data_IF_886069525825
#
_entry.id   IF_886069525825
#
_cell.length_a   1.000
_cell.length_b   1.000
_cell.length_c   1.000
_cell.angle_alpha   90.00
_cell.angle_beta   90.00
_cell.angle_gamma   90.00
#
_symmetry.space_group_name_H-M   'P 1'
#
loop_
_entity.id
_entity.type
_entity.pdbx_description
1 polymer ?
#
# COMPACT_ATOMS: atom_id res chain seq x y z
N UNK A 1 7.14 11.77 18.07
CA UNK A 1 6.98 10.41 18.60
C UNK A 1 4.98 10.70 19.23
N UNK A 2 4.00 9.35 18.86
CA UNK A 2 3.04 9.76 20.07
C UNK A 2 2.37 8.84 20.68
N UNK A 3 1.82 8.59 21.72
CA UNK A 3 1.15 6.92 21.71
C UNK A 3 0.84 6.41 21.19
N UNK A 4 0.89 5.02 20.93
CA UNK A 4 -0.30 4.35 20.18
C UNK A 4 -0.32 4.30 18.82
N UNK A 5 0.61 5.25 18.36
CA UNK A 5 1.08 5.33 17.20
C UNK A 5 2.43 4.62 16.47
N UNK A 6 2.66 3.64 15.14
CA UNK A 6 3.40 3.13 14.64
C UNK A 6 4.75 4.27 14.81
N UNK A 7 6.17 4.40 15.16
CA UNK A 7 7.44 5.28 15.13
C UNK A 7 7.53 5.53 13.52
N UNK A 8 7.63 4.31 12.70
CA UNK A 8 8.04 4.78 11.11
C UNK A 8 6.68 5.36 10.90
N UNK A 9 5.60 5.64 11.29
CA UNK A 9 4.79 6.61 10.81
C UNK A 9 4.97 8.21 10.76
N UNK A 10 6.14 8.42 10.07
CA UNK A 10 6.45 10.03 9.93
C UNK A 10 5.41 10.90 10.01
N UNK A 11 6.09 12.12 10.27
CA UNK A 11 4.76 13.49 10.15
C UNK A 11 4.01 13.33 8.87
N UNK A 12 5.23 13.35 7.68
CA UNK A 12 4.36 13.75 6.45
C UNK A 12 3.43 12.47 6.33
N UNK A 13 3.44 11.10 6.33
CA UNK A 13 2.90 10.33 5.87
C UNK A 13 1.77 9.95 7.01
N UNK A 14 1.61 10.69 8.20
CA UNK A 14 0.33 10.29 8.84
C UNK A 14 -0.76 11.70 8.56
N UNK A 15 0.01 12.51 8.13
CA UNK A 15 -0.44 14.20 7.51
C UNK A 15 -1.18 13.05 6.00
N UNK A 16 -0.47 12.67 5.44
CA UNK A 16 -1.11 12.59 4.02
C UNK A 16 -2.54 11.72 4.28
N UNK A 17 -2.09 9.95 5.46
CA UNK A 17 -2.90 9.26 5.96
C UNK A 17 -4.75 9.85 6.17
N UNK A 18 -4.26 11.26 7.47
CA UNK A 18 -4.96 11.73 7.43
C UNK A 18 -6.15 12.37 6.55
N UNK A 19 -5.33 13.17 5.86
CA UNK A 19 -6.18 13.98 4.75
C UNK A 19 -6.84 12.87 4.14
N UNK A 20 -6.33 12.36 3.60
CA UNK A 20 -7.00 11.04 2.71
C UNK A 20 -8.48 10.98 2.96
N UNK A 21 -9.43 10.68 1.99
CA UNK A 21 -10.41 10.58 1.90
C UNK A 21 -11.17 8.96 1.59
N UNK A 22 -12.60 8.81 1.56
CA UNK A 22 -12.95 7.45 1.04
C UNK A 22 -12.51 7.31 -0.25
N UNK A 23 -12.15 6.39 -0.65
CA UNK A 23 -11.93 5.64 -1.83
C UNK A 23 -10.49 6.57 -2.84
N UNK A 24 -9.51 7.80 -2.08
CA UNK A 24 -7.94 7.68 -2.43
C UNK A 24 -7.45 6.32 -1.94
N UNK A 25 -6.58 6.60 -2.46
CA UNK A 25 -5.91 5.44 -3.79
C UNK A 25 -3.67 5.34 -2.73
N UNK A 26 -3.27 5.19 -1.62
CA UNK A 26 -1.48 5.11 -1.67
C UNK A 26 -0.96 4.22 -1.57
N UNK A 27 0.13 3.95 -2.89
CA UNK A 27 1.04 3.14 -2.79
C UNK A 27 2.15 2.98 -1.87
N UNK A 28 2.25 1.59 -1.48
CA UNK A 28 3.67 1.24 -0.84
C UNK A 28 4.30 0.32 -1.87
N UNK A 29 6.00 1.21 -2.38
CA UNK A 29 6.23 0.28 -3.13
C UNK A 29 8.14 0.15 -2.81
N UNK A 30 8.21 -0.89 -3.73
CA UNK A 30 9.44 -1.53 -3.54
C UNK A 30 10.53 -0.48 -3.84
N UNK A 31 11.94 -0.79 -3.55
CA UNK A 31 13.22 0.08 -4.02
C UNK A 31 13.40 0.43 -5.80
N UNK A 32 12.83 -0.54 -6.22
CA UNK A 32 13.03 -0.35 -7.45
C UNK A 32 11.73 0.15 -8.46
N UNK A 33 10.57 0.80 -7.98
CA UNK A 33 9.77 1.57 -8.11
C UNK A 33 10.16 2.36 -8.44
N UNK A 34 9.41 3.14 -10.00
CA UNK A 34 9.89 4.31 -10.65
C UNK A 34 8.68 5.49 -9.78
N UNK A 35 8.74 5.90 -8.49
CA UNK A 35 8.20 6.54 -8.03
C UNK A 35 8.28 8.12 -7.85
N UNK A 36 9.68 8.64 -7.82
CA UNK A 36 9.56 10.05 -8.45
C UNK A 36 9.18 10.98 -9.49
N UNK A 37 9.07 9.89 -10.49
CA UNK A 37 8.50 10.31 -11.81
C UNK A 37 7.35 9.93 -12.35
N UNK A 38 6.36 9.03 -11.55
CA UNK A 38 4.62 8.27 -11.02
C UNK A 38 3.84 9.38 -10.76
N UNK A 39 4.51 10.51 -10.73
CA UNK A 39 3.17 11.74 -10.42
C UNK A 39 2.94 12.71 -9.14
N UNK A 40 1.93 11.48 -8.09
CA UNK A 40 1.72 11.37 -6.77
C UNK A 40 2.50 12.23 -5.72
N UNK A 41 2.37 12.30 -4.33
CA UNK A 41 2.99 13.20 -3.44
C UNK A 41 3.68 11.86 -3.15
N UNK A 42 5.03 11.84 -3.27
CA UNK A 42 6.34 11.00 -2.51
C UNK A 42 6.93 10.98 -1.17
N UNK A 43 6.54 10.27 -0.26
CA UNK A 43 7.31 9.75 0.88
C UNK A 43 8.33 8.98 1.11
N UNK A 44 9.40 8.75 1.36
CA UNK A 44 10.54 8.05 1.26
C UNK A 44 10.81 7.72 3.17
N UNK A 45 10.54 6.30 3.08
CA UNK A 45 10.94 5.55 4.31
C UNK A 45 12.32 4.61 3.78
N UNK A 46 13.18 4.98 3.10
CA UNK A 46 14.42 4.34 2.81
C UNK A 46 14.47 3.03 3.80
N UNK A 47 15.61 1.75 3.64
CA UNK A 47 15.73 0.87 4.53
C UNK A 47 14.92 0.10 5.65
N UNK A 48 13.34 0.60 5.18
CA UNK A 48 12.49 -0.11 5.96
C UNK A 48 11.36 -1.42 4.50
N UNK A 49 10.85 -2.36 5.39
CA UNK A 49 10.22 -3.52 4.81
C UNK A 49 8.99 -2.73 3.92
N UNK A 50 8.61 -3.18 2.74
CA UNK A 50 7.05 -2.75 2.40
C UNK A 50 6.04 -3.75 3.20
N UNK A 51 6.40 -4.73 3.81
CA UNK A 51 5.60 -5.52 4.59
C UNK A 51 5.57 -4.75 6.21
N UNK A 52 6.56 -3.71 7.11
CA UNK A 52 6.09 -3.36 7.94
C UNK A 52 5.44 -2.16 7.84
N UNK A 53 5.91 -1.45 6.59
CA UNK A 53 5.35 0.22 6.57
C UNK A 53 3.34 -0.61 5.81
N UNK A 54 3.17 -1.70 5.59
CA UNK A 54 1.87 -1.80 5.57
C UNK A 54 1.28 -2.62 6.67
N UNK A 55 1.95 -3.13 7.64
CA UNK A 55 1.49 -3.64 8.87
C UNK A 55 1.24 -2.28 9.42
N UNK A 56 2.35 -0.88 9.60
CA UNK A 56 1.46 0.25 10.07
C UNK A 56 0.75 0.72 10.05
N UNK A 57 0.65 0.98 8.27
CA UNK A 57 -0.59 1.89 7.91
C UNK A 57 -1.92 1.12 8.26
N UNK A 58 -2.06 -0.29 7.88
CA UNK A 58 -3.29 -0.84 8.56
C UNK A 58 -3.58 -0.91 10.15
N UNK A 59 -2.69 -0.32 10.88
CA UNK A 59 -3.22 0.07 12.24
C UNK A 59 -4.07 1.42 12.47
N UNK A 60 -4.13 2.14 11.57
CA UNK A 60 -4.99 3.60 11.11
C UNK A 60 -5.98 3.87 10.38
N UNK A 61 -5.47 3.03 8.83
CA UNK A 61 -6.40 3.24 7.96
C UNK A 61 -7.06 1.73 7.71
N UNK A 62 -8.39 2.16 7.15
CA UNK A 62 -9.11 1.13 7.15
C UNK A 62 -9.49 1.16 5.80
N UNK A 63 -9.30 -0.54 5.13
CA UNK A 63 -9.71 -0.58 3.79
C UNK A 63 -11.42 -0.53 3.50
N UNK A 64 -10.74 -0.11 1.83
CA UNK A 64 -12.56 -0.18 1.24
C UNK A 64 -13.16 -1.21 0.77
N UNK A 65 -14.37 -1.31 1.91
CA UNK A 65 -15.22 -2.14 1.63
C UNK A 65 -16.53 -2.05 1.10
N UNK A 66 -16.37 -1.33 0.39
CA UNK A 66 -17.55 -1.10 -1.04
C UNK A 66 -17.14 -1.42 -2.54
N UNK A 67 -15.80 -2.26 -2.25
CA UNK A 67 -15.27 -2.50 -3.49
C UNK A 67 -14.72 -4.10 -3.47
N UNK A 68 -14.74 -4.83 -4.71
CA UNK A 68 -14.05 -6.13 -4.45
C UNK A 68 -12.80 -6.36 -3.80
N UNK A 69 -12.06 -5.05 -4.33
CA UNK A 69 -10.44 -5.63 -4.15
C UNK A 69 -10.25 -4.02 -3.78
N UNK A 70 -9.81 -4.15 -2.41
CA UNK A 70 -8.85 -2.54 -1.95
C UNK A 70 -7.10 -2.39 -1.78
N UNK A 71 -6.95 -3.92 -2.05
CA UNK A 71 -5.68 -3.75 -1.81
C UNK A 71 -5.41 -4.97 -2.81
N UNK A 72 -4.04 -4.38 -3.66
CA UNK A 72 -3.55 -4.97 -5.31
C UNK A 72 -2.48 -4.64 -5.47
N UNK A 73 -1.59 -6.03 -6.27
CA UNK A 73 -0.63 -6.04 -6.02
C UNK A 73 -0.13 -5.89 -7.98
N UNK A 74 1.32 -5.69 -8.34
CA UNK A 74 1.36 -5.78 -9.45
C UNK A 74 2.30 -7.52 -10.02
N UNK A 75 1.11 -7.88 -10.59
CA UNK A 75 1.57 -9.63 -11.86
C UNK A 75 2.88 -9.16 -11.83
N UNK A 76 3.39 -10.51 -11.83
CA UNK A 76 4.79 -11.18 -12.33
C UNK A 76 4.63 -11.50 -13.84
N UNK A 77 5.50 -10.32 -14.24
CA UNK A 77 5.46 -9.97 -15.93
C UNK A 77 5.99 -11.66 -16.48
N UNK A 78 5.16 -11.92 -17.62
CA UNK A 78 5.00 -13.37 -18.04
C UNK A 78 4.49 -14.33 -17.64
N UNK A 79 4.03 -14.46 -16.23
CA UNK A 79 3.39 -15.32 -15.13
C UNK A 79 2.20 -14.68 -14.03
N UNK A 80 1.47 -14.11 -15.03
CA UNK A 80 0.11 -13.58 -13.49
C UNK A 80 -0.09 -14.53 -12.85
N UNK A 81 -0.34 -15.72 -13.25
CA UNK A 81 -0.67 -17.23 -11.67
C UNK A 81 0.88 -16.96 -10.81
N UNK A 82 1.93 -16.22 -10.34
CA UNK A 82 3.09 -16.57 -10.16
C UNK A 82 2.64 -15.15 -8.59
N UNK A 83 3.13 -15.87 -7.34
CA UNK A 83 3.21 -15.15 -6.29
C UNK A 83 4.92 -15.27 -6.09
N UNK A 84 4.93 -14.53 -5.47
CA UNK A 84 6.20 -14.15 -4.67
C UNK A 84 5.79 -14.17 -3.19
N UNK A 85 7.23 -14.60 -2.21
CA UNK A 85 6.80 -14.51 -1.13
C UNK A 85 6.78 -13.58 -0.54
N UNK A 86 7.03 -12.18 -0.64
CA UNK A 86 6.10 -10.93 -0.63
C UNK A 86 4.96 -10.62 -0.63
N UNK A 87 4.40 -10.88 -1.55
CA UNK A 87 3.02 -10.96 -1.70
C UNK A 87 1.85 -11.57 -0.62
N UNK A 88 2.94 -13.53 -0.44
CA UNK A 88 1.83 -14.17 0.68
C UNK A 88 1.89 -13.10 1.93
N UNK A 89 3.04 -12.82 2.77
CA UNK A 89 3.55 -11.78 3.40
C UNK A 89 2.27 -10.29 3.72
N UNK A 90 2.33 -9.68 2.60
CA UNK A 90 1.49 -8.54 2.48
C UNK A 90 0.19 -9.04 2.24
N UNK A 91 -0.46 -10.35 1.44
CA UNK A 91 -1.72 -10.95 2.23
C UNK A 91 -2.10 -11.13 3.43
N UNK A 92 -1.01 -12.18 4.63
CA UNK A 92 -1.53 -12.31 5.62
C UNK A 92 -1.56 -11.28 6.48
N UNK A 93 -0.55 -9.83 6.07
CA UNK A 93 -0.82 -8.97 6.47
C UNK A 93 -2.10 -8.20 6.63
N UNK A 94 -2.78 -7.72 5.55
CA UNK A 94 -4.03 -7.30 4.95
C UNK A 94 -5.10 -8.38 5.47
N UNK A 95 -5.22 -9.93 5.60
CA UNK A 95 -6.31 -10.40 6.07
C UNK A 95 -6.03 -9.89 7.87
N UNK A 96 -4.90 -10.06 8.53
CA UNK A 96 -5.26 -9.56 9.98
C UNK A 96 -6.11 -8.46 10.36
N UNK A 97 -5.73 -7.02 9.84
CA UNK A 97 -6.10 -6.05 9.81
C UNK A 97 -7.52 -5.90 9.09
N UNK A 98 -8.15 -6.30 8.21
CA UNK A 98 -9.35 -6.89 7.31
C UNK A 98 -9.70 -7.94 7.26
N UNK A 99 -9.92 -8.88 8.05
CA UNK A 99 -10.11 -10.48 7.73
C UNK A 99 -11.56 -10.78 6.52
N UNK A 100 -12.24 -9.79 5.87
CA UNK A 100 -12.74 -9.98 4.75
C UNK A 100 -11.75 -9.43 3.55
N UNK A 101 -11.00 -9.03 3.99
CA UNK A 101 -10.18 -8.45 2.11
C UNK A 101 -8.73 -9.51 2.21
N UNK A 102 -8.55 -9.42 0.80
CA UNK A 102 -7.01 -9.94 0.62
C UNK A 102 -6.26 -9.60 -0.43
N UNK A 103 -5.60 -9.64 -0.68
CA UNK A 103 -4.34 -9.40 -2.49
C UNK A 103 -4.65 -9.85 -3.52
N UNK A 104 -5.56 -9.10 -4.01
CA UNK A 104 -5.92 -9.11 -5.92
C UNK A 104 -4.19 -8.89 -6.38
N UNK A 105 -4.70 -8.96 -7.88
CA UNK A 105 -2.67 -8.21 -8.49
C UNK A 105 -3.22 -8.05 -9.79
N UNK A 106 -2.66 -7.13 -10.27
CA UNK A 106 -3.22 -6.43 -11.54
C UNK A 106 -2.01 -6.31 -12.87
N UNK A 107 -2.09 -6.10 -14.05
CA UNK A 107 -0.94 -6.14 -14.87
C UNK A 107 -0.27 -4.65 -14.65
N UNK A 108 0.93 -4.60 -14.92
CA UNK A 108 2.20 -3.83 -14.67
C UNK A 108 1.69 -2.34 -15.19
N UNK A 109 1.35 -2.46 -16.52
CA UNK A 109 1.26 -1.22 -16.90
C UNK A 109 -0.02 -0.63 -16.29
N UNK A 110 -1.52 -1.56 -15.96
CA UNK A 110 -2.02 -0.86 -15.76
C UNK A 110 -2.50 -0.77 -13.84
N UNK A 111 -1.11 -1.25 -13.28
CA UNK A 111 -0.72 -0.69 -11.68
C UNK A 111 0.05 0.34 -11.88
N UNK A 112 0.69 0.65 -13.13
CA UNK A 112 1.27 2.20 -13.10
C UNK A 112 0.69 3.08 -13.53
N UNK A 113 -0.54 2.88 -14.11
CA UNK A 113 -1.56 3.73 -14.92
C UNK A 113 -2.28 4.09 -13.10
N UNK A 114 -2.45 3.25 -12.63
CA UNK A 114 -3.82 3.46 -11.04
C UNK A 114 -2.64 4.11 -10.32
N UNK A 115 -1.60 3.91 -9.74
CA UNK A 115 -0.27 4.32 -8.98
C UNK A 115 -0.75 5.66 -9.65
N UNK A 116 -0.30 6.12 -10.83
CA UNK A 116 0.26 7.67 -11.32
C UNK A 116 -1.23 8.43 -10.91
N UNK A 117 -2.40 7.82 -10.95
CA UNK A 117 -3.42 8.54 -10.40
C UNK A 117 -3.85 8.74 -8.93
N UNK A 118 -3.33 7.66 -8.24
CA UNK A 118 -3.30 7.38 -6.60
C UNK A 118 -2.83 8.87 -5.86
N UNK A 119 -3.34 9.11 -4.60
CA UNK A 119 -3.32 10.27 -3.82
C UNK A 119 -1.84 10.55 -3.61
N UNK A 120 -0.67 9.03 -3.04
CA UNK A 120 0.12 9.54 -2.43
C UNK A 120 0.88 7.99 -3.09
N UNK A 121 2.74 7.65 -2.76
CA UNK A 121 3.29 6.78 -2.93
C UNK A 121 3.94 7.02 -1.78
N UNK A 122 4.59 5.88 -1.04
CA UNK A 122 5.52 5.44 -0.25
C UNK A 122 6.38 4.90 -0.83
N UNK A 123 7.65 5.30 -1.14
CA UNK A 123 8.48 4.34 -1.37
C UNK A 123 9.94 3.62 -0.17
N UNK A 124 10.06 2.72 -0.04
CA UNK A 124 10.37 1.89 1.16
C UNK A 124 11.65 1.03 0.81
N UNK A 125 12.16 0.71 1.20
CA UNK A 125 13.58 -0.04 1.56
C UNK A 125 13.15 -1.57 0.62
N UNK A 126 11.84 -1.87 0.20
CA UNK A 126 12.01 -3.36 0.20
C UNK A 126 12.63 -3.66 -1.31
N UNK A 127 13.69 -5.05 -1.08
CA UNK A 127 14.33 -5.12 -2.26
C UNK A 127 13.69 -6.23 -2.97
N UNK A 128 13.27 -6.98 -2.26
CA UNK A 128 11.94 -8.52 -2.78
C UNK A 128 11.54 -7.84 -3.69
N UNK A 129 11.44 -8.16 -5.17
CA UNK A 129 10.68 -7.97 -6.18
C UNK A 129 9.35 -7.88 -6.03
N UNK A 130 8.96 -7.16 -6.94
CA UNK A 130 7.33 -7.09 -6.82
C UNK A 130 6.98 -7.03 -5.74
N UNK A 131 7.38 -6.21 -4.65
CA UNK A 131 6.79 -5.89 -3.37
C UNK A 131 6.03 -4.83 -3.57
N UNK A 132 4.92 -4.36 -4.74
CA UNK A 132 4.13 -3.18 -4.48
C UNK A 132 2.88 -3.53 -3.99
N UNK A 133 2.43 -2.74 -3.39
CA UNK A 133 0.76 -2.92 -3.20
C UNK A 133 0.44 -1.10 -3.34
N UNK A 134 -0.93 -1.37 -4.19
CA UNK A 134 -1.76 0.03 -3.31
C UNK A 134 -3.11 -0.48 -2.88
N UNK A 135 -3.33 0.42 -1.99
CA UNK A 135 -4.32 0.60 -0.89
C UNK A 135 -5.26 1.24 -0.96
N UNK A 136 -6.57 1.36 -0.48
CA UNK A 136 -7.84 2.07 -1.47
C UNK A 136 -8.32 2.33 0.30
N UNK A 137 -8.53 3.51 0.38
CA UNK A 137 -8.93 3.64 1.85
C UNK A 137 -10.91 3.67 2.05
N UNK A 138 -10.81 2.87 3.20
CA UNK A 138 -12.46 2.80 2.86
C UNK A 138 -12.73 3.90 4.03
N UNK A 139 -13.88 3.70 4.47
CA UNK A 139 -14.72 4.31 5.43
C UNK A 139 -14.50 4.21 7.07
N UNK A 140 -14.08 5.33 7.87
CA UNK A 140 -14.44 5.35 8.98
C UNK A 140 -15.77 5.81 9.69
N UNK A 141 -16.32 4.93 10.37
CA UNK A 141 -18.13 4.59 10.80
C UNK A 141 -17.66 5.62 11.63
N UNK A 142 -19.15 6.38 12.05
CA UNK A 142 -19.29 6.90 13.13
C UNK A 142 -19.69 5.78 14.14
N UNK A 143 -19.15 5.78 15.63
CA UNK A 143 -19.76 5.37 16.60
C UNK A 143 -21.45 5.52 17.00
#
# INVERSE_FOLDING_TARGET
>A
MLKNIPPILGPDLLGILRAMGHGDEIALVDANYPADAAGPALVRLDGISVTDVLDAVLTLMPLDDFVEEAAICMQVVGNAGQREPVMDEMDTIIQRHESKMGLSSMERFAFYERVSKGYAIVQTGERRLYGNVLLKKGVIRPN
#
